data_IF_239109404008
#
_entry.id   IF_239109404008
#
_cell.length_a   1.000
_cell.length_b   1.000
_cell.length_c   1.000
_cell.angle_alpha   90.00
_cell.angle_beta   90.00
_cell.angle_gamma   90.00
#
_symmetry.space_group_name_H-M   'P 1'
#
loop_
_entity.id
_entity.type
_entity.pdbx_description
1 polymer ?
#
# COMPACT_ATOMS: atom_id res chain seq x y z
N UNK A 1 -18.34 11.09 -11.44
CA UNK A 1 -17.51 10.66 -10.26
C UNK A 1 -16.18 11.07 -10.42
N UNK A 2 -15.58 11.79 -9.11
CA UNK A 2 -14.39 12.59 -9.04
C UNK A 2 -12.99 11.68 -9.12
N UNK A 3 -11.68 11.57 -10.43
CA UNK A 3 -10.98 10.82 -10.36
C UNK A 3 -10.00 10.65 -9.27
N UNK A 4 -9.32 9.97 -8.39
CA UNK A 4 -9.29 10.17 -7.36
C UNK A 4 -7.65 9.49 -7.30
N UNK A 5 -7.05 9.82 -6.00
CA UNK A 5 -5.40 9.22 -5.83
C UNK A 5 -5.36 8.62 -4.56
N UNK A 6 -5.00 7.25 -4.61
CA UNK A 6 -4.55 6.80 -2.98
C UNK A 6 -2.99 6.06 -3.29
N UNK A 7 -2.28 5.60 -2.20
CA UNK A 7 -1.36 5.36 -2.12
C UNK A 7 -1.45 3.82 -1.84
N UNK A 8 -0.58 2.73 -2.20
CA UNK A 8 -0.56 1.46 -1.54
C UNK A 8 1.27 1.27 -2.22
N UNK A 9 1.24 0.90 -1.28
CA UNK A 9 2.42 0.01 -0.55
C UNK A 9 2.24 -1.78 -0.68
N UNK A 10 3.65 -2.20 -1.57
CA UNK A 10 3.42 -4.03 -1.16
C UNK A 10 4.60 -4.08 -0.13
N UNK A 11 4.21 -4.47 0.24
CA UNK A 11 5.00 -4.80 1.91
C UNK A 11 6.09 -6.24 1.71
N UNK A 12 7.17 -5.71 2.40
CA UNK A 12 8.29 -6.89 2.51
C UNK A 12 7.70 -8.13 1.96
N UNK A 13 6.85 -8.95 3.45
CA UNK A 13 6.59 -10.09 3.01
C UNK A 13 5.85 -10.54 1.05
N UNK A 14 4.98 -9.44 1.17
CA UNK A 14 4.38 -10.05 -0.25
C UNK A 14 5.91 -9.61 -1.60
N UNK A 15 6.29 -8.90 -1.47
CA UNK A 15 7.67 -8.93 -2.60
C UNK A 15 8.86 -9.58 -1.95
N UNK A 16 8.81 -10.41 -1.05
CA UNK A 16 9.47 -11.46 -1.19
C UNK A 16 9.39 -12.90 -1.84
N UNK A 17 8.01 -12.90 -2.25
CA UNK A 17 7.25 -13.51 -2.11
C UNK A 17 6.68 -13.24 -3.83
N UNK A 18 7.40 -12.62 -4.55
CA UNK A 18 7.95 -12.37 -5.75
C UNK A 18 6.87 -11.68 -6.86
N UNK A 19 5.47 -11.39 -6.10
CA UNK A 19 4.37 -11.44 -6.83
C UNK A 19 3.60 -9.68 -6.85
N UNK A 20 4.57 -8.91 -7.17
CA UNK A 20 4.70 -7.85 -7.20
C UNK A 20 3.68 -7.32 -8.46
N UNK A 21 4.00 -8.23 -9.89
CA UNK A 21 3.25 -7.99 -11.26
C UNK A 21 1.89 -8.35 -10.73
N UNK A 22 1.53 -9.93 -10.22
CA UNK A 22 0.12 -10.48 -9.97
C UNK A 22 -1.19 -9.24 -9.30
N UNK A 23 -0.05 -8.53 -8.04
CA UNK A 23 -0.66 -7.36 -7.55
C UNK A 23 -1.28 -6.57 -8.37
N UNK A 24 -0.04 -5.67 -9.20
CA UNK A 24 -0.25 -4.80 -10.71
C UNK A 24 -1.00 -5.02 -11.21
N UNK A 25 -1.66 -6.30 -11.77
CA UNK A 25 -2.83 -6.95 -12.52
C UNK A 25 -3.83 -6.86 -11.64
N UNK A 26 -4.11 -6.89 -10.56
CA UNK A 26 -5.64 -6.83 -10.15
C UNK A 26 -5.65 -5.26 -10.13
N UNK A 27 -4.38 -4.44 -9.80
CA UNK A 27 -5.06 -2.64 -9.56
C UNK A 27 -5.72 -2.39 -11.12
N UNK A 28 -5.03 -2.81 -12.58
CA UNK A 28 -4.95 -2.65 -13.58
C UNK A 28 -6.28 -3.12 -14.15
N UNK A 29 -6.74 -4.26 -13.61
CA UNK A 29 -8.02 -4.86 -13.90
C UNK A 29 -9.11 -4.21 -13.51
N UNK A 30 -8.58 -3.73 -12.19
CA UNK A 30 -9.99 -2.66 -11.51
C UNK A 30 -10.00 -1.85 -12.10
N UNK A 31 -9.33 -1.34 -13.26
CA UNK A 31 -9.54 -0.15 -13.59
C UNK A 31 -8.51 1.20 -13.14
N UNK A 32 -7.37 0.99 -12.03
CA UNK A 32 -6.62 1.51 -11.51
C UNK A 32 -5.66 1.97 -12.60
N UNK A 33 -5.09 3.20 -12.32
CA UNK A 33 -3.86 3.62 -13.17
C UNK A 33 -2.42 3.88 -12.01
N UNK A 34 -1.21 3.15 -12.23
CA UNK A 34 -0.39 3.35 -11.88
C UNK A 34 0.17 4.61 -12.37
N UNK A 35 0.36 5.26 -11.41
CA UNK A 35 0.75 7.31 -11.87
C UNK A 35 2.24 7.27 -11.13
N UNK A 36 2.43 6.90 -10.25
CA UNK A 36 3.94 6.38 -9.86
C UNK A 36 4.56 5.18 -9.12
N UNK A 37 5.16 4.78 -9.47
CA UNK A 37 5.95 3.72 -8.59
C UNK A 37 7.50 3.91 -8.64
N UNK A 38 8.01 3.19 -7.60
CA UNK A 38 9.22 3.30 -7.22
C UNK A 38 9.62 1.62 -5.84
N UNK A 39 10.32 1.22 -5.65
CA UNK A 39 10.91 0.50 -5.00
C UNK A 39 12.15 1.10 -3.91
N UNK A 40 11.75 0.71 -2.75
CA UNK A 40 12.50 1.52 -1.82
C UNK A 40 13.05 0.26 -1.06
N UNK A 41 13.94 0.62 0.00
CA UNK A 41 14.26 -0.28 1.35
C UNK A 41 14.39 0.72 2.54
N UNK A 42 13.15 1.04 3.33
CA UNK A 42 12.95 2.11 3.76
C UNK A 42 14.00 1.97 4.86
N UNK A 43 14.67 3.19 5.28
CA UNK A 43 15.28 3.28 6.73
C UNK A 43 14.34 3.58 8.23
N UNK A 44 14.77 3.25 9.15
CA UNK A 44 14.04 3.37 10.31
C UNK A 44 13.21 4.40 10.31
N UNK A 45 14.21 5.51 10.17
CA UNK A 45 13.65 7.36 10.11
C UNK A 45 12.12 7.29 8.99
N UNK A 46 12.64 6.58 8.35
CA UNK A 46 11.62 7.09 7.02
C UNK A 46 9.67 6.21 7.23
N UNK A 47 10.58 4.66 8.17
CA UNK A 47 9.24 3.96 8.08
C UNK A 47 8.15 4.66 9.62
N UNK A 48 9.27 4.82 10.07
CA UNK A 48 8.89 5.68 11.90
C UNK A 48 7.76 6.95 11.45
N UNK A 49 8.72 7.86 10.36
CA UNK A 49 7.72 8.79 10.19
C UNK A 49 6.47 8.95 9.34
N UNK A 50 6.88 7.91 8.38
CA UNK A 50 5.42 7.51 7.61
C UNK A 50 4.01 6.96 8.59
N UNK A 51 4.59 6.24 9.54
CA UNK A 51 3.50 5.84 10.52
C UNK A 51 3.87 6.15 11.77
N UNK A 52 4.36 7.64 11.64
CA UNK A 52 3.79 8.63 12.69
C UNK A 52 2.49 8.78 13.72
N UNK A 53 1.64 8.84 13.12
CA UNK A 53 -0.12 8.39 13.61
C UNK A 53 0.27 7.48 14.49
N UNK A 54 0.70 6.10 14.29
CA UNK A 54 0.73 5.18 14.97
C UNK A 54 1.52 4.89 16.56
N UNK A 55 2.35 6.55 16.38
CA UNK A 55 3.80 6.04 16.88
C UNK A 55 3.34 6.06 18.87
N UNK A 56 2.10 6.16 19.44
CA UNK A 56 1.39 5.88 20.98
C UNK A 56 1.04 4.25 20.82
N UNK A 57 0.88 3.95 19.38
CA UNK A 57 0.51 2.35 19.80
C UNK A 57 1.43 1.32 20.04
N UNK A 58 1.07 0.55 20.78
CA UNK A 58 1.71 -1.21 21.24
C UNK A 58 2.41 -1.46 20.21
N UNK A 59 1.99 -1.94 18.80
CA UNK A 59 2.17 -2.22 18.05
C UNK A 59 3.36 -1.57 16.81
N UNK A 60 3.49 -0.22 16.97
CA UNK A 60 4.54 0.42 16.42
C UNK A 60 5.69 0.40 15.93
N UNK A 61 6.82 -0.13 17.06
CA UNK A 61 8.13 -0.79 17.05
C UNK A 61 7.83 -1.77 15.82
N UNK A 62 6.94 -3.25 16.12
CA UNK A 62 6.82 -4.01 15.09
C UNK A 62 7.02 -4.37 14.03
N UNK A 63 5.38 -2.99 13.80
CA UNK A 63 5.34 -2.48 12.63
C UNK A 63 6.58 -2.16 12.11
N UNK A 64 7.11 -0.91 12.67
CA UNK A 64 8.33 -0.42 11.70
C UNK A 64 9.14 -1.57 11.64
N UNK A 65 9.86 -2.10 12.29
CA UNK A 65 10.67 -3.60 12.41
C UNK A 65 10.20 -4.28 10.89
N UNK A 66 9.14 -4.70 10.72
CA UNK A 66 8.33 -5.48 9.42
C UNK A 66 8.75 -4.21 8.55
N UNK A 67 8.32 -3.19 8.63
CA UNK A 67 8.59 -2.69 7.13
C UNK A 67 10.04 -2.13 6.33
N UNK A 68 10.73 -2.63 7.36
CA UNK A 68 12.37 -2.49 7.08
C UNK A 68 13.15 -3.70 7.03
N UNK A 69 12.22 -5.11 6.95
CA UNK A 69 12.89 -5.99 7.15
C UNK A 69 13.55 -6.37 5.60
N UNK A 70 12.72 -5.64 4.43
CA UNK A 70 12.91 -5.75 2.63
C UNK A 70 12.37 -4.50 2.05
N UNK A 71 13.11 -4.63 0.98
CA UNK A 71 12.45 -3.53 -0.17
C UNK A 71 10.91 -4.07 0.14
N UNK A 72 10.20 -2.78 -0.25
CA UNK A 72 8.94 -2.37 -0.15
C UNK A 72 8.88 -1.61 -1.86
N UNK A 73 7.59 -2.34 -2.08
CA UNK A 73 7.30 -1.49 -3.88
C UNK A 73 6.32 -0.72 -3.65
N UNK A 74 6.66 0.82 -3.53
CA UNK A 74 5.32 1.71 -3.52
C UNK A 74 4.67 2.22 -4.87
N UNK A 75 3.64 2.72 -5.01
CA UNK A 75 3.12 2.99 -5.89
C UNK A 75 1.42 4.39 -5.78
N UNK A 76 1.78 5.02 -6.46
CA UNK A 76 0.37 5.81 -6.43
C UNK A 76 -0.56 5.23 -7.31
N UNK A 77 -2.00 5.15 -6.86
CA UNK A 77 -3.17 4.30 -8.08
C UNK A 77 -3.92 5.86 -8.37
N UNK A 78 -4.34 5.40 -9.94
CA UNK A 78 -5.32 6.38 -10.10
C UNK A 78 -6.68 6.10 -10.78
N UNK A 79 -8.03 6.36 -9.99
CA UNK A 79 -9.21 6.20 -10.52
C UNK A 79 -10.13 6.88 -9.96
N UNK A 80 -11.39 6.90 -10.52
CA UNK A 80 -12.24 6.83 -9.99
C UNK A 80 -13.05 5.89 -8.92
N UNK A 81 -13.19 7.07 -7.66
CA UNK A 81 -13.39 5.87 -6.58
C UNK A 81 -12.06 5.13 -6.30
N UNK A 82 -10.71 5.52 -6.41
CA UNK A 82 -9.51 4.98 -6.12
C UNK A 82 -8.99 4.18 -4.41
N UNK A 83 -9.54 5.16 -3.67
CA UNK A 83 -9.35 4.72 -1.82
C UNK A 83 -9.95 3.49 -2.11
N UNK A 84 -11.61 3.41 -2.11
CA UNK A 84 -12.69 3.06 -1.79
C UNK A 84 -12.31 1.41 -2.49
N UNK A 85 -12.10 1.57 -4.11
CA UNK A 85 -11.48 0.22 -4.74
C UNK A 85 -10.48 -0.39 -4.27
N UNK A 86 -9.16 0.41 -4.19
CA UNK A 86 -8.36 -0.45 -3.45
C UNK A 86 -8.38 -0.96 -2.00
N UNK A 87 -8.97 -0.57 -1.51
CA UNK A 87 -9.41 -1.12 0.21
C UNK A 87 -10.19 -2.23 -0.36
N UNK A 88 -11.19 -2.11 -1.28
CA UNK A 88 -11.96 -3.46 -1.29
C UNK A 88 -10.95 -4.49 -2.62
N UNK A 89 -9.82 -4.25 -2.82
CA UNK A 89 -9.12 -4.80 -3.50
C UNK A 89 -7.79 -6.14 -2.81
N UNK A 90 -7.44 -5.06 -1.73
CA UNK A 90 -6.70 -5.56 -0.43
C UNK A 90 -7.25 -6.20 0.30
N UNK A 91 -8.76 -6.36 0.61
CA UNK A 91 -9.58 -7.17 2.17
C UNK A 91 -9.20 -7.16 2.63
N UNK A 92 -10.35 -7.41 3.62
CA UNK A 92 -10.03 -7.65 5.03
C UNK A 92 -8.49 -7.49 5.73
N UNK A 93 -7.98 -6.77 6.80
CA UNK A 93 -7.33 -6.40 7.05
C UNK A 93 -6.55 -7.86 7.91
N UNK A 94 -7.41 -8.90 8.49
CA UNK A 94 -6.85 -10.41 9.30
C UNK A 94 -7.18 -10.72 7.73
N UNK A 95 -5.86 -11.81 7.01
CA UNK A 95 -6.41 -12.68 5.60
C UNK A 95 -6.73 -13.81 5.68
N UNK A 96 -7.52 -14.04 7.06
CA UNK A 96 -8.59 -15.37 7.38
C UNK A 96 -9.86 -14.58 7.13
N UNK A 97 -9.93 -13.53 7.17
CA UNK A 97 -11.20 -13.04 7.05
C UNK A 97 -11.56 -12.35 6.20
N UNK A 98 -10.00 -12.20 4.87
CA UNK A 98 -10.36 -11.45 3.44
C UNK A 98 -11.40 -12.63 2.34
N UNK A 99 -11.92 -11.88 2.17
CA UNK A 99 -13.07 -12.55 0.79
C UNK A 99 -11.81 -13.00 -0.33
N UNK A 100 -11.92 -14.65 -0.69
CA UNK A 100 -11.41 -15.16 -1.66
C UNK A 100 -11.05 -14.19 -2.98
N UNK A 101 -10.36 -13.93 -3.94
CA UNK A 101 -9.96 -13.10 -4.72
C UNK A 101 -9.46 -11.69 -3.97
N UNK A 102 -9.25 -11.34 -2.93
CA UNK A 102 -8.91 -10.39 -2.33
C UNK A 102 -6.95 -10.40 -2.17
N UNK A 103 -6.47 -9.54 -2.35
CA UNK A 103 -4.90 -9.06 -1.98
C UNK A 103 -4.57 -10.10 -0.93
N UNK A 104 -5.07 -9.80 0.05
CA UNK A 104 -4.49 -10.03 1.34
C UNK A 104 -5.25 -11.68 1.56
N UNK A 105 -6.08 -12.17 1.01
CA UNK A 105 -6.40 -14.08 1.22
C UNK A 105 -5.43 -14.47 0.66
N UNK A 106 -5.13 -13.99 -0.71
CA UNK A 106 -4.60 -14.75 -1.48
C UNK A 106 -2.77 -14.76 -1.11
N UNK A 107 -2.35 -13.70 -0.66
CA UNK A 107 -1.34 -13.66 -0.78
C UNK A 107 -0.15 -12.98 0.74
N UNK A 108 -1.18 -12.62 1.76
CA UNK A 108 -0.90 -12.34 3.30
C UNK A 108 -1.12 -13.48 3.69
N UNK A 109 0.04 -13.67 5.10
CA UNK A 109 0.25 -14.70 6.18
C UNK A 109 -1.03 -14.43 6.98
N UNK A 110 -0.42 -12.92 7.33
CA UNK A 110 -0.90 -12.90 9.03
C UNK A 110 -1.55 -11.42 9.31
N UNK A 111 -1.99 -10.88 10.31
CA UNK A 111 -2.41 -9.29 10.00
C UNK A 111 -1.03 -8.97 9.92
N UNK A 112 -0.11 -9.28 10.97
CA UNK A 112 0.89 -8.28 10.79
C UNK A 112 1.76 -8.57 9.75
N UNK A 113 1.99 -9.41 8.90
CA UNK A 113 2.29 -9.39 7.49
C UNK A 113 1.42 -9.95 6.22
N UNK A 114 0.65 -8.87 6.65
CA UNK A 114 -0.95 -8.80 5.15
C UNK A 114 -0.47 -7.77 3.75
N UNK A 115 0.58 -7.55 3.36
CA UNK A 115 0.73 -7.92 2.37
C UNK A 115 0.87 -6.59 1.95
N UNK A 116 -0.21 -5.83 1.65
CA UNK A 116 -0.35 -4.68 1.13
C UNK A 116 -0.58 -3.51 2.24
N UNK A 117 -0.58 -2.12 2.02
CA UNK A 117 -0.37 -0.97 2.54
C UNK A 117 -1.52 -0.38 1.53
N UNK A 118 -3.07 0.41 2.00
CA UNK A 118 -3.83 1.12 0.96
C UNK A 118 -4.32 2.69 1.99
N UNK A 119 -4.05 3.70 1.51
CA UNK A 119 -4.49 4.85 2.17
C UNK A 119 -6.26 4.95 2.60
N UNK A 120 -6.65 5.32 3.85
CA UNK A 120 -7.85 5.25 3.63
C UNK A 120 -9.16 6.26 3.77
N UNK A 121 -8.16 7.38 3.52
CA UNK A 121 -9.62 8.90 3.24
C UNK A 121 -8.22 9.57 2.28
N UNK A 122 -9.28 10.74 1.27
CA UNK A 122 -8.24 11.65 0.55
C UNK A 122 -7.66 11.98 1.40
N UNK A 123 -7.51 12.63 2.67
CA UNK A 123 -6.78 13.25 3.25
C UNK A 123 -5.47 12.76 3.75
N UNK A 124 -5.52 11.42 3.68
CA UNK A 124 -4.50 10.81 4.33
C UNK A 124 -3.35 10.46 2.82
N UNK A 125 -4.03 9.58 1.65
CA UNK A 125 -3.41 9.87 0.40
C UNK A 125 -2.59 10.85 -0.25
N UNK A 126 -3.53 12.10 0.42
CA UNK A 126 -2.68 12.91 -0.10
C UNK A 126 -1.50 13.33 0.62
N UNK A 127 -1.24 12.81 2.00
CA UNK A 127 -0.11 13.17 2.64
C UNK A 127 0.91 11.86 2.36
N UNK A 128 0.16 10.88 2.48
CA UNK A 128 1.04 9.63 2.03
C UNK A 128 1.73 9.76 0.65
N UNK A 129 1.13 9.85 -0.64
CA UNK A 129 1.48 10.39 -1.70
C UNK A 129 2.93 11.39 -2.09
N UNK A 130 2.89 12.46 -1.25
CA UNK A 130 3.63 13.37 -1.17
C UNK A 130 4.94 12.86 -0.27
N UNK A 131 4.39 12.49 0.95
CA UNK A 131 5.63 11.57 1.65
C UNK A 131 6.98 10.82 0.50
N UNK A 132 6.25 10.00 -0.65
CA UNK A 132 7.43 8.98 -1.35
C UNK A 132 7.30 10.22 -2.55
N UNK A 133 6.88 11.16 -3.43
CA UNK A 133 6.80 11.18 -4.48
C UNK A 133 6.56 13.01 -4.38
N UNK A 134 7.44 13.36 -5.32
CA UNK A 134 7.53 15.15 -5.53
C UNK A 134 6.37 14.88 -6.60
N UNK A 135 5.26 15.83 -6.34
CA UNK A 135 4.42 16.00 -7.81
C UNK A 135 4.98 16.44 -9.20
N UNK A 136 6.14 16.15 -9.42
CA UNK A 136 6.12 15.99 -10.86
C UNK A 136 6.99 14.61 -11.06
N UNK A 137 6.64 13.81 -9.90
CA UNK A 137 6.86 12.14 -10.39
C UNK A 137 5.70 11.83 -10.34
N UNK A 138 4.41 12.07 -10.56
CA UNK A 138 3.21 12.00 -10.36
C UNK A 138 2.66 11.70 -11.76
N UNK A 139 2.05 10.94 -12.41
CA UNK A 139 1.92 11.50 -14.22
C UNK A 139 0.77 11.11 -14.43
N UNK A 140 -0.53 11.82 -14.34
CA UNK A 140 -1.89 11.64 -14.82
C UNK A 140 -1.52 10.74 -16.40
N UNK A 141 -2.52 10.07 -16.76
CA UNK A 141 -2.68 9.29 -17.77
C UNK A 141 -3.95 8.49 -18.40
#
# INVERSE_FOLDING_TARGET
MAIERTLSIIKPDAVAKNVIGQIYARFEGAGLKVVAARMAHLSRGEAEAFYAVHKARPFFNDLVKFMISGPVMIQALEGVGAITKNRELMGATDPKKAEKGTIRADFADSIDANAVHGSDAPETAAVEIAFFFPGMNVYSR
#
